data_IF_433873902696
#
_entry.id   IF_433873902696
#
_cell.length_a   1.000
_cell.length_b   1.000
_cell.length_c   1.000
_cell.angle_alpha   90.00
_cell.angle_beta   90.00
_cell.angle_gamma   90.00
#
_symmetry.space_group_name_H-M   'P 1'
#
loop_
_entity.id
_entity.type
_entity.pdbx_description
1 polymer ?
#
# COMPACT_ATOMS: atom_id res chain seq x y z
N UNK A 1 16.61 48.26 -26.78
CA UNK A 1 15.68 47.67 -25.88
C UNK A 1 16.08 46.38 -25.34
N UNK A 2 16.61 46.82 -24.29
CA UNK A 2 17.11 45.93 -23.34
C UNK A 2 16.87 44.70 -23.27
N UNK A 3 17.77 43.35 -23.02
CA UNK A 3 16.67 42.39 -22.80
C UNK A 3 16.61 42.63 -20.85
N UNK A 4 17.23 43.55 -20.33
CA UNK A 4 17.15 43.15 -18.91
C UNK A 4 15.83 44.11 -18.40
N UNK A 5 15.78 45.36 -19.36
CA UNK A 5 14.59 45.83 -18.89
C UNK A 5 13.32 44.80 -19.46
N UNK A 6 13.21 44.50 -20.78
CA UNK A 6 12.00 42.84 -20.56
C UNK A 6 11.87 42.00 -19.48
N UNK A 7 12.77 41.38 -19.02
CA UNK A 7 12.53 40.93 -17.55
C UNK A 7 12.45 41.31 -16.78
N UNK A 8 12.62 42.37 -16.57
CA UNK A 8 12.01 43.05 -15.70
C UNK A 8 10.57 43.49 -15.92
N UNK A 9 10.36 43.76 -16.56
CA UNK A 9 8.68 43.79 -16.83
C UNK A 9 7.88 42.58 -16.77
N UNK A 10 8.25 41.39 -17.56
CA UNK A 10 7.96 40.54 -17.27
C UNK A 10 7.64 39.87 -15.83
N UNK A 11 8.86 39.97 -15.15
CA UNK A 11 9.14 39.54 -13.58
C UNK A 11 7.83 40.30 -12.91
N UNK A 12 7.81 41.57 -13.17
CA UNK A 12 7.02 42.68 -12.23
C UNK A 12 5.70 42.09 -12.44
N UNK A 13 5.04 42.06 -14.00
CA UNK A 13 3.75 41.42 -14.51
C UNK A 13 3.39 39.92 -13.76
N UNK A 14 4.55 39.35 -14.36
CA UNK A 14 4.30 38.02 -13.15
C UNK A 14 3.55 38.20 -11.83
N UNK A 15 4.49 38.93 -11.21
CA UNK A 15 4.48 39.10 -9.68
C UNK A 15 3.23 39.71 -9.11
N UNK A 16 2.90 41.20 -10.02
CA UNK A 16 1.33 41.53 -10.13
C UNK A 16 0.04 40.50 -10.25
N UNK A 17 0.36 40.18 -10.93
CA UNK A 17 -0.73 38.76 -11.90
C UNK A 17 -0.75 37.71 -10.29
N UNK A 18 0.19 37.66 -10.17
CA UNK A 18 0.12 35.92 -9.03
C UNK A 18 -0.53 36.37 -7.46
N UNK A 19 0.02 37.58 -7.24
CA UNK A 19 -0.50 38.39 -5.87
C UNK A 19 -2.24 38.49 -6.34
N UNK A 20 -2.70 39.37 -7.36
CA UNK A 20 -4.03 39.38 -7.38
C UNK A 20 -4.77 37.77 -7.50
N UNK A 21 -3.94 36.50 -7.58
CA UNK A 21 -4.67 35.59 -7.84
C UNK A 21 -5.00 34.80 -6.84
N UNK A 22 -3.64 34.86 -5.90
CA UNK A 22 -3.68 34.63 -4.23
C UNK A 22 -4.76 35.06 -3.35
N UNK A 23 -4.83 36.57 -3.60
CA UNK A 23 -5.79 37.40 -2.60
C UNK A 23 -7.25 37.19 -3.20
N UNK A 24 -7.80 36.24 -4.36
CA UNK A 24 -9.28 36.12 -4.90
C UNK A 24 -9.47 35.24 -4.00
N UNK A 25 -11.15 34.91 -3.35
CA UNK A 25 -11.84 33.87 -2.69
C UNK A 25 -11.68 32.76 -3.19
N UNK A 26 -12.17 33.17 -4.49
CA UNK A 26 -12.39 31.82 -5.53
C UNK A 26 -11.20 31.15 -5.86
N UNK A 27 -10.02 31.39 -5.80
CA UNK A 27 -8.69 30.79 -5.23
C UNK A 27 -8.87 29.70 -4.37
N UNK A 28 -8.81 30.29 -3.20
CA UNK A 28 -8.86 29.42 -2.41
C UNK A 28 -9.96 28.35 -1.70
N UNK A 29 -11.47 28.57 -2.52
CA UNK A 29 -12.16 27.61 -2.54
C UNK A 29 -11.95 26.67 -3.56
N UNK A 30 -11.46 27.29 -4.72
CA UNK A 30 -10.85 25.90 -5.84
C UNK A 30 -10.07 25.11 -5.59
N UNK A 31 -8.29 25.59 -4.59
CA UNK A 31 -7.62 24.89 -3.58
C UNK A 31 -8.06 23.86 -2.91
N UNK A 32 -9.46 24.44 -2.07
CA UNK A 32 -9.57 23.55 -0.73
C UNK A 32 -10.57 22.44 -1.79
N UNK A 33 -11.33 22.88 -2.61
CA UNK A 33 -12.09 21.79 -3.33
C UNK A 33 -11.17 20.23 -4.38
N UNK A 34 -9.76 21.15 -4.49
CA UNK A 34 -8.74 20.04 -4.60
C UNK A 34 -7.83 19.18 -4.33
N UNK A 35 -8.00 20.01 -3.00
CA UNK A 35 -7.50 19.20 -1.51
C UNK A 35 -8.14 17.92 -0.89
N UNK A 36 -9.18 18.41 -0.76
CA UNK A 36 -10.23 17.60 -0.15
C UNK A 36 -10.42 16.17 -0.97
N UNK A 37 -10.05 16.57 -2.34
CA UNK A 37 -10.36 15.31 -3.70
C UNK A 37 -9.88 15.01 -3.55
N UNK A 38 -8.56 15.39 -3.40
CA UNK A 38 -7.05 14.63 -3.51
C UNK A 38 -6.52 13.43 -2.27
N UNK A 39 -7.28 13.90 -0.87
CA UNK A 39 -7.28 13.68 0.25
C UNK A 39 -8.23 12.35 0.08
N UNK A 40 -9.43 12.59 -0.29
CA UNK A 40 -10.19 11.07 -0.67
C UNK A 40 -9.88 10.30 -1.66
N UNK A 41 -9.30 10.78 -2.78
CA UNK A 41 -8.97 9.45 -3.70
C UNK A 41 -7.33 9.27 -3.44
N UNK A 42 -6.58 10.09 -2.08
CA UNK A 42 -5.69 9.49 -1.95
C UNK A 42 -5.95 7.72 -0.30
N UNK A 43 -7.14 8.63 0.46
CA UNK A 43 -7.54 7.22 0.85
C UNK A 43 -7.63 5.78 0.44
N UNK A 44 -8.69 6.39 -1.01
CA UNK A 44 -9.11 5.27 -1.48
C UNK A 44 -8.06 3.93 -2.03
N UNK A 45 -6.94 4.99 -2.76
CA UNK A 45 -6.08 4.07 -3.31
C UNK A 45 -4.95 3.44 -1.96
N UNK A 46 -4.58 4.02 -1.18
CA UNK A 46 -4.23 3.38 0.10
C UNK A 46 -5.26 2.42 0.55
N UNK A 47 -6.29 2.29 0.56
CA UNK A 47 -7.06 1.27 0.91
C UNK A 47 -7.27 0.04 -0.23
N UNK A 48 -7.02 0.32 -1.21
CA UNK A 48 -7.32 -0.67 -2.53
C UNK A 48 -6.33 -1.37 -2.30
N UNK A 49 -4.72 -0.84 -2.36
CA UNK A 49 -3.64 -1.10 -1.81
C UNK A 49 -3.34 -2.25 -1.48
N UNK A 50 -3.91 -1.77 0.23
CA UNK A 50 -3.87 -2.64 1.10
C UNK A 50 -4.49 -3.97 0.88
N UNK A 51 -6.08 -4.02 0.24
CA UNK A 51 -7.27 -4.95 -0.07
C UNK A 51 -6.50 -5.70 -1.39
N UNK A 52 -5.38 -5.49 -1.93
CA UNK A 52 -5.17 -6.08 -3.42
C UNK A 52 -3.95 -6.90 -2.52
N UNK A 53 -3.25 -6.27 -1.96
CA UNK A 53 -1.51 -6.73 -1.15
C UNK A 53 -1.97 -7.87 -0.37
N UNK A 54 -3.48 -8.07 0.13
CA UNK A 54 -4.11 -9.14 1.39
C UNK A 54 -4.35 -10.09 0.75
N UNK A 55 -5.58 -9.82 -0.67
CA UNK A 55 -6.08 -11.07 -1.75
C UNK A 55 -4.84 -11.79 -2.47
N UNK A 56 -3.88 -10.93 -2.84
CA UNK A 56 -2.42 -11.37 -3.41
C UNK A 56 -1.88 -12.45 -2.55
N UNK A 57 -1.79 -12.04 -1.24
CA UNK A 57 -0.89 -12.79 -0.56
C UNK A 57 -1.98 -14.28 -0.24
N UNK A 58 -3.23 -14.09 0.22
CA UNK A 58 -4.42 -14.66 0.63
C UNK A 58 -4.27 -15.78 -0.85
N UNK A 59 -4.84 -15.69 -1.85
CA UNK A 59 -4.47 -15.96 -3.24
C UNK A 59 -3.43 -17.13 -3.11
N UNK A 60 -2.16 -17.05 -3.07
CA UNK A 60 -0.84 -17.88 -2.78
C UNK A 60 -0.64 -18.69 -1.81
N UNK A 61 -1.16 -18.01 -0.28
CA UNK A 61 -1.47 -18.64 0.39
C UNK A 61 -2.29 -20.20 -0.47
N UNK A 62 -3.46 -20.06 -0.50
CA UNK A 62 -4.02 -21.26 -1.07
C UNK A 62 -3.99 -21.50 -1.78
N UNK A 63 -3.01 -21.20 -3.12
CA UNK A 63 -2.38 -22.52 -4.01
C UNK A 63 -1.37 -23.20 -3.60
N UNK A 64 -0.44 -22.35 -2.78
CA UNK A 64 0.57 -23.36 -2.00
C UNK A 64 0.33 -24.50 -1.00
N UNK A 65 -0.84 -24.05 -0.50
CA UNK A 65 -1.27 -25.25 0.31
C UNK A 65 -1.76 -26.54 -0.26
N UNK A 66 -3.12 -25.75 -1.53
CA UNK A 66 -3.56 -26.96 -1.59
C UNK A 66 -2.34 -27.96 -2.67
N UNK A 67 -1.47 -27.02 -3.61
CA UNK A 67 -0.44 -27.82 -3.78
C UNK A 67 0.70 -28.78 -2.96
N UNK A 68 1.11 -28.14 -2.00
CA UNK A 68 1.08 -29.42 -0.58
C UNK A 68 0.49 -30.14 -0.50
N UNK A 69 -1.04 -30.15 -0.25
CA UNK A 69 -1.88 -31.45 -0.43
C UNK A 69 -2.02 -32.46 -1.35
N UNK A 70 -1.64 -32.08 -2.42
CA UNK A 70 -2.04 -32.87 -3.44
C UNK A 70 -0.90 -33.70 -4.06
N UNK A 71 0.41 -33.45 -3.45
CA UNK A 71 1.45 -34.11 -3.33
C UNK A 71 1.46 -35.56 -2.87
N UNK A 72 1.91 -36.80 -3.68
CA UNK A 72 2.21 -37.78 -3.25
C UNK A 72 2.85 -37.88 -1.71
N UNK A 73 2.74 -39.15 -1.01
CA UNK A 73 3.34 -39.17 0.39
C UNK A 73 4.60 -39.30 0.41
N UNK A 74 4.89 -40.28 -0.82
CA UNK A 74 6.31 -40.75 -0.93
C UNK A 74 7.50 -39.33 -1.08
N UNK A 75 6.89 -38.49 -1.43
CA UNK A 75 7.57 -37.25 -1.60
C UNK A 75 7.71 -35.96 -0.45
N UNK A 76 7.14 -36.40 0.35
CA UNK A 76 6.63 -35.80 1.81
C UNK A 76 8.12 -35.78 2.91
N UNK A 77 9.14 -35.13 2.75
CA UNK A 77 10.12 -34.89 4.23
C UNK A 77 9.60 -33.99 5.09
N UNK A 78 9.89 -33.89 6.17
CA UNK A 78 9.64 -32.91 7.39
C UNK A 78 10.14 -31.39 6.99
N UNK A 79 11.17 -31.39 5.97
CA UNK A 79 11.95 -30.25 5.57
C UNK A 79 10.89 -29.45 4.64
N UNK A 80 10.40 -30.38 3.84
CA UNK A 80 8.65 -29.54 2.91
C UNK A 80 8.27 -29.28 4.08
N UNK A 81 7.66 -29.79 4.97
CA UNK A 81 6.46 -29.26 6.16
C UNK A 81 6.83 -27.78 6.79
N UNK A 82 8.09 -28.25 7.52
CA UNK A 82 8.93 -26.82 8.04
C UNK A 82 9.11 -25.39 6.49
N UNK A 83 9.32 -25.90 5.10
CA UNK A 83 9.34 -25.22 4.10
C UNK A 83 7.98 -24.20 3.84
N UNK A 84 7.09 -25.19 3.63
CA UNK A 84 5.70 -24.93 3.70
C UNK A 84 5.12 -23.61 4.50
N UNK A 85 5.52 -24.34 5.71
CA UNK A 85 5.41 -23.20 6.89
C UNK A 85 6.21 -21.95 7.22
N UNK A 86 7.70 -21.59 6.69
CA UNK A 86 7.90 -20.55 6.98
C UNK A 86 7.80 -19.84 5.35
N UNK A 87 7.20 -20.20 3.92
CA UNK A 87 6.80 -19.62 2.86
C UNK A 87 5.52 -18.94 3.66
N UNK A 88 4.17 -19.72 3.93
CA UNK A 88 3.22 -19.01 4.18
C UNK A 88 3.28 -17.86 5.59
N UNK A 89 3.47 -17.95 6.76
CA UNK A 89 4.06 -17.19 7.06
C UNK A 89 5.43 -16.35 7.40
N UNK A 90 6.39 -16.19 6.26
CA UNK A 90 7.00 -15.50 6.97
C UNK A 90 7.54 -14.84 5.25
N UNK A 91 7.53 -15.19 4.37
CA UNK A 91 8.01 -14.95 3.22
C UNK A 91 7.27 -14.29 2.34
N UNK A 92 5.82 -15.16 2.01
CA UNK A 92 4.68 -14.14 1.46
C UNK A 92 3.91 -12.81 2.28
N UNK A 93 3.65 -13.16 3.61
CA UNK A 93 3.89 -11.75 3.85
C UNK A 93 4.86 -10.63 3.61
N UNK A 94 6.02 -11.10 3.86
CA UNK A 94 7.20 -9.73 3.51
C UNK A 94 7.14 -9.68 2.23
N UNK A 95 6.92 -10.68 1.41
CA UNK A 95 7.47 -10.18 -0.11
C UNK A 95 5.62 -9.28 -0.40
N UNK A 96 4.32 -9.34 0.18
CA UNK A 96 3.22 -8.33 -0.06
C UNK A 96 4.16 -6.96 0.77
N UNK A 97 4.27 -7.15 1.57
CA UNK A 97 4.56 -5.74 2.25
C UNK A 97 5.65 -5.14 1.44
N UNK A 98 6.49 -5.91 0.83
CA UNK A 98 7.48 -5.35 0.28
C UNK A 98 6.91 -4.52 -1.40
N UNK A 99 6.15 -5.86 -2.28
CA UNK A 99 5.63 -5.10 -3.13
C UNK A 99 4.20 -4.03 -2.90
N UNK A 100 3.43 -3.89 -2.15
CA UNK A 100 2.81 -3.01 -1.27
C UNK A 100 3.75 -1.52 -1.10
N UNK A 101 4.55 -1.68 -0.60
CA UNK A 101 5.66 -0.34 -0.13
C UNK A 101 6.69 0.13 -0.90
N UNK A 102 6.75 -0.66 -1.91
CA UNK A 102 7.96 -0.48 -3.14
C UNK A 102 7.03 0.43 -4.41
N UNK A 103 5.91 -1.01 -5.06
CA UNK A 103 5.60 -0.30 -6.24
C UNK A 103 4.42 0.70 -6.03
N UNK A 104 3.50 0.02 -5.02
CA UNK A 104 2.61 1.26 -4.78
C UNK A 104 2.59 2.80 -4.22
N UNK A 105 3.86 2.24 -3.61
CA UNK A 105 4.50 3.61 -2.96
C UNK A 105 5.60 4.25 -3.59
N UNK A 106 5.62 3.48 -4.98
CA UNK A 106 6.53 4.57 -6.13
C UNK A 106 5.25 5.36 -6.74
N UNK A 107 4.27 4.89 -7.39
CA UNK A 107 3.21 5.26 -8.19
C UNK A 107 2.77 6.36 -7.33
N UNK A 108 2.23 6.26 -6.02
CA UNK A 108 1.67 7.16 -5.22
C UNK A 108 2.83 8.78 -5.50
N UNK A 109 4.00 8.38 -5.35
CA UNK A 109 4.85 9.36 -5.03
C UNK A 109 4.50 10.05 -6.83
N UNK A 110 4.64 9.51 -7.49
CA UNK A 110 4.62 9.99 -8.91
C UNK A 110 3.56 10.89 -9.28
N UNK A 111 2.13 10.38 -8.48
CA UNK A 111 1.29 10.88 -8.44
C UNK A 111 1.27 11.96 -7.58
N UNK A 112 1.57 12.48 -6.70
CA UNK A 112 1.62 13.52 -5.57
C UNK A 112 2.43 14.53 -6.39
N UNK A 113 3.53 14.06 -7.08
CA UNK A 113 4.82 14.84 -7.75
C UNK A 113 3.79 15.51 -8.93
N UNK A 114 3.11 14.99 -9.94
CA UNK A 114 2.48 15.13 -11.09
C UNK A 114 1.16 16.39 -10.49
N UNK A 115 0.55 15.92 -9.10
CA UNK A 115 -0.20 17.29 -8.74
C UNK A 115 0.35 18.06 -8.52
N UNK A 116 1.14 17.99 -7.85
CA UNK A 116 1.88 19.11 -6.83
C UNK A 116 2.28 20.06 -8.15
N UNK A 117 3.43 19.80 -9.12
CA UNK A 117 3.39 20.83 -10.36
C UNK A 117 2.40 21.29 -10.94
N UNK A 118 1.10 20.29 -10.80
CA UNK A 118 -0.09 21.48 -11.71
C UNK A 118 -0.36 22.30 -10.60
N UNK A 119 -0.12 22.16 -9.72
CA UNK A 119 -0.82 23.07 -8.64
C UNK A 119 0.12 23.96 -8.18
N UNK A 120 1.75 24.05 -8.93
CA UNK A 120 2.87 24.96 -9.18
C UNK A 120 2.32 25.87 -9.73
N UNK A 121 2.25 25.06 -11.37
CA UNK A 121 1.85 25.95 -12.92
C UNK A 121 0.39 26.69 -12.71
N UNK A 122 -0.18 26.39 -11.85
CA UNK A 122 -1.71 26.70 -12.21
C UNK A 122 -1.66 28.31 -10.78
N UNK A 123 -1.38 27.86 -9.88
CA UNK A 123 -1.37 29.06 -8.86
C UNK A 123 -0.08 30.07 -8.93
N UNK A 124 0.80 30.12 -10.00
CA UNK A 124 1.80 30.62 -9.95
C UNK A 124 3.08 30.38 -9.06
N UNK A 125 2.61 29.30 -7.75
CA UNK A 125 3.75 29.28 -6.48
C UNK A 125 4.96 29.57 -6.92
N UNK A 126 5.51 29.98 -5.96
CA UNK A 126 7.15 29.47 -5.57
C UNK A 126 7.74 27.94 -5.06
N UNK A 127 8.51 27.35 -6.25
CA UNK A 127 8.95 26.26 -5.83
C UNK A 127 8.97 25.79 -4.26
N UNK A 128 9.55 26.73 -3.89
CA UNK A 128 10.18 26.78 -1.93
C UNK A 128 8.95 26.19 -1.63
N UNK A 129 7.65 27.16 -1.64
CA UNK A 129 6.41 26.79 -1.29
C UNK A 129 5.81 25.88 -1.16
N UNK A 130 5.81 24.94 -2.25
CA UNK A 130 5.50 23.59 -2.79
C UNK A 130 6.46 22.61 -2.01
N UNK A 131 7.58 22.77 -1.88
CA UNK A 131 8.60 21.44 -1.48
C UNK A 131 8.22 21.83 -0.19
N UNK A 132 8.13 22.52 0.75
CA UNK A 132 7.30 23.08 2.38
C UNK A 132 6.25 22.13 2.32
N UNK A 133 5.35 22.58 1.39
CA UNK A 133 4.14 22.05 1.58
C UNK A 133 4.43 20.19 1.56
N UNK A 134 4.62 19.89 0.44
CA UNK A 134 5.10 18.74 0.10
C UNK A 134 6.13 17.63 1.52
N UNK A 135 6.79 18.09 2.04
CA UNK A 135 7.56 17.95 3.15
C UNK A 135 6.93 17.87 4.30
N UNK A 136 5.74 18.53 4.79
CA UNK A 136 4.77 18.62 5.95
C UNK A 136 3.68 17.85 6.02
N UNK A 137 3.16 17.52 4.60
CA UNK A 137 2.19 16.03 4.14
C UNK A 137 2.83 14.93 4.27
N UNK A 138 4.07 14.96 3.91
CA UNK A 138 5.00 13.85 4.17
C UNK A 138 4.86 13.22 5.71
N UNK A 139 5.14 14.25 6.43
CA UNK A 139 5.65 14.33 8.06
C UNK A 139 4.23 13.34 8.35
N UNK A 140 3.27 14.22 7.80
CA UNK A 140 1.62 14.12 8.29
C UNK A 140 1.21 12.44 8.42
N UNK A 141 1.43 11.90 6.53
CA UNK A 141 1.34 10.74 6.56
C UNK A 141 1.77 9.94 7.34
N UNK A 142 3.30 10.46 7.80
CA UNK A 142 4.21 9.12 8.22
C UNK A 142 3.82 8.84 9.66
N UNK A 143 3.27 10.18 10.34
CA UNK A 143 2.94 10.04 11.59
C UNK A 143 1.74 9.11 11.77
N UNK A 144 0.51 9.87 10.48
CA UNK A 144 -0.52 8.57 10.73
C UNK A 144 -0.86 7.52 10.34
N UNK A 145 0.59 6.92 9.50
CA UNK A 145 1.12 5.69 8.82
C UNK A 145 1.51 4.93 10.20
N UNK A 146 2.10 5.56 11.19
CA UNK A 146 2.85 4.77 12.37
C UNK A 146 2.10 4.28 13.19
N UNK A 147 0.84 5.35 13.53
CA UNK A 147 -0.10 4.66 14.55
C UNK A 147 -0.82 3.71 14.25
N UNK A 148 -1.38 3.62 12.49
CA UNK A 148 -2.21 3.03 12.10
C UNK A 148 -1.56 1.55 12.52
N UNK A 149 -0.19 1.50 11.64
CA UNK A 149 0.40 0.17 11.60
C UNK A 149 0.48 -0.32 12.99
N UNK A 150 0.79 0.22 13.95
CA UNK A 150 0.97 -0.22 15.56
C UNK A 150 -0.05 -1.01 15.53
N UNK A 151 -1.43 -0.55 15.81
CA UNK A 151 -2.75 -1.49 16.08
C UNK A 151 -2.92 -2.38 15.98
N UNK A 152 -2.56 -2.14 13.85
CA UNK A 152 -2.49 -3.26 13.04
C UNK A 152 -1.85 -4.78 13.12
N UNK A 153 -0.35 -4.70 13.70
CA UNK A 153 0.78 -5.29 13.31
C UNK A 153 0.66 -6.52 15.28
N UNK A 154 -0.36 -5.66 15.92
CA UNK A 154 -0.77 -6.54 17.01
C UNK A 154 -1.86 -8.02 16.89
N UNK A 155 -2.45 -7.47 15.88
CA UNK A 155 -3.84 -8.82 15.33
C UNK A 155 -2.90 -9.50 14.28
N UNK A 156 -2.44 -8.67 13.28
CA UNK A 156 -1.90 -9.82 12.39
C UNK A 156 -0.86 -10.90 13.18
N UNK A 157 -0.39 -10.32 14.06
CA UNK A 157 0.39 -11.49 14.54
C UNK A 157 -0.41 -12.90 15.00
N UNK A 158 -1.89 -12.29 15.73
CA UNK A 158 -2.90 -13.24 16.46
C UNK A 158 -3.10 -14.45 15.38
N UNK A 159 -3.45 -13.81 14.04
CA UNK A 159 -4.36 -14.49 13.11
C UNK A 159 -2.85 -15.46 12.29
N UNK A 160 -1.66 -14.75 12.31
CA UNK A 160 -0.71 -15.57 11.95
C UNK A 160 -0.46 -16.84 12.39
N UNK A 161 -0.98 -17.12 13.61
CA UNK A 161 -0.45 -17.89 14.97
C UNK A 161 -1.46 -19.05 14.61
N UNK A 162 -2.92 -18.59 14.71
CA UNK A 162 -3.72 -19.42 14.10
C UNK A 162 -3.73 -19.96 12.70
N UNK A 163 -3.23 -19.55 11.73
CA UNK A 163 -2.92 -20.18 10.71
C UNK A 163 -1.85 -21.15 10.77
N UNK A 164 -0.76 -20.78 11.56
CA UNK A 164 0.25 -21.81 11.63
C UNK A 164 -0.03 -22.96 11.88
N UNK A 165 -1.14 -22.91 13.45
CA UNK A 165 -1.65 -23.98 14.11
C UNK A 165 -2.34 -24.93 13.70
N UNK A 166 -2.79 -24.25 12.41
CA UNK A 166 -4.26 -25.08 11.40
C UNK A 166 -3.27 -25.69 10.44
N UNK A 167 -2.36 -25.39 9.93
CA UNK A 167 -1.54 -25.54 9.25
C UNK A 167 -0.72 -27.04 9.28
N UNK A 168 -0.03 -26.51 10.46
CA UNK A 168 0.84 -27.81 11.27
C UNK A 168 0.17 -28.78 12.13
N UNK A 169 -1.33 -28.89 12.10
CA UNK A 169 -2.01 -29.71 12.56
C UNK A 169 -2.68 -30.37 11.38
N UNK A 170 -2.77 -29.85 10.34
CA UNK A 170 -3.52 -30.90 9.18
C UNK A 170 -2.05 -30.90 8.56
N UNK A 171 -0.95 -30.56 8.35
CA UNK A 171 0.11 -31.18 7.72
C UNK A 171 0.49 -32.68 8.63
N UNK A 172 0.52 -32.48 9.80
CA UNK A 172 0.48 -33.88 11.13
C UNK A 172 -0.56 -35.07 10.77
N UNK A 173 -1.63 -34.29 11.02
CA UNK A 173 -2.97 -35.27 10.18
C UNK A 173 -2.83 -35.34 8.44
N UNK A 174 -2.07 -35.86 7.97
CA UNK A 174 -2.38 -35.69 6.33
C UNK A 174 -2.55 -37.22 5.52
N UNK A 175 -1.63 -38.53 7.03
CA UNK A 175 -2.01 -39.50 6.37
C UNK A 175 -3.62 -39.75 6.81
N UNK A 176 -3.94 -38.83 7.58
CA UNK A 176 -5.57 -39.69 8.42
C UNK A 176 -6.86 -38.81 6.89
N UNK A 177 -5.85 -37.52 6.71
CA UNK A 177 -6.74 -36.40 6.11
C UNK A 177 -6.67 -37.23 4.54
N UNK A 178 -5.76 -37.39 4.17
CA UNK A 178 -5.69 -38.34 2.40
C UNK A 178 -6.78 -39.93 2.76
N UNK A 179 -6.07 -41.15 3.76
CA UNK A 179 -6.76 -42.15 4.10
C UNK A 179 -8.43 -41.94 3.59
N UNK A 180 -9.15 -40.66 4.27
CA UNK A 180 -10.28 -40.40 4.89
C UNK A 180 -10.75 -39.31 3.85
N UNK A 181 -9.86 -39.13 2.70
CA UNK A 181 -10.74 -38.01 1.73
C UNK A 181 -11.33 -36.48 2.18
N UNK A 182 -11.00 -36.33 3.64
CA UNK A 182 -11.19 -34.63 4.06
C UNK A 182 -10.00 -33.93 3.62
N UNK A 183 -9.90 -34.08 2.59
CA UNK A 183 -8.33 -32.96 1.96
C UNK A 183 -9.53 -31.91 1.45
N UNK A 184 -10.86 -31.84 0.98
CA UNK A 184 -11.62 -30.78 0.87
C UNK A 184 -12.55 -29.97 2.03
N UNK A 185 -12.09 -31.05 3.64
CA UNK A 185 -12.65 -29.76 4.66
C UNK A 185 -11.52 -29.33 5.02
N UNK A 186 -10.23 -29.72 5.23
CA UNK A 186 -9.43 -29.11 5.57
C UNK A 186 -8.93 -27.70 4.96
N UNK A 187 -9.07 -27.97 3.60
CA UNK A 187 -8.91 -26.93 2.97
C UNK A 187 -9.88 -25.42 3.23
N UNK A 188 -11.43 -26.02 3.59
CA UNK A 188 -12.29 -24.90 3.22
C UNK A 188 -12.07 -24.55 5.33
N UNK A 189 -11.49 -25.08 5.94
CA UNK A 189 -11.17 -24.54 7.30
C UNK A 189 -9.97 -23.47 7.10
N UNK A 190 -8.81 -23.74 6.26
CA UNK A 190 -7.87 -23.18 6.07
C UNK A 190 -8.24 -21.90 5.49
N UNK A 191 -9.23 -21.87 4.13
CA UNK A 191 -10.16 -20.79 3.49
C UNK A 191 -10.76 -19.91 4.81
N UNK A 192 -11.17 -20.30 5.31
CA UNK A 192 -12.17 -19.08 6.76
C UNK A 192 -10.73 -18.15 7.36
N UNK A 193 -9.99 -18.61 7.61
CA UNK A 193 -8.78 -18.19 8.64
C UNK A 193 -8.15 -17.39 7.77
N UNK A 194 -7.83 -17.17 5.92
CA UNK A 194 -7.02 -16.21 5.13
C UNK A 194 -8.13 -15.65 4.41
#
# INVERSE_FOLDING_TARGET
>A
MDLKALLIIFSRNQLSTQQNILLAPIFWQFLAMILVFFFINSFFSIRQEKTLGVWLANSIRHRLFRAYLDRPFNKMSQDQKSDLIAKISYQLPLTSMGLTNSVFGLVRWLIYVVVSVLIAAWGGLSWGVIILAMIVLSLIIAVAAYFVARHYISQEVTYYSQIIREVDASASEKCFLKNFNQEGTATKRFDRLV
#
